data_IF_547058113538
#
_entry.id   IF_547058113538
#
_cell.length_a   1.000
_cell.length_b   1.000
_cell.length_c   1.000
_cell.angle_alpha   90.00
_cell.angle_beta   90.00
_cell.angle_gamma   90.00
#
_symmetry.space_group_name_H-M   'P 1'
#
loop_
_entity.id
_entity.type
_entity.pdbx_description
1 polymer ?
#
# COMPACT_ATOMS: atom_id res chain seq x y z
N UNK A 1 36.98 -11.88 30.15
CA UNK A 1 38.05 -10.50 29.93
C UNK A 1 37.84 -11.15 27.94
N UNK A 2 36.74 -10.24 27.70
CA UNK A 2 37.16 -9.75 26.00
C UNK A 2 36.28 -8.34 26.01
N UNK A 3 36.88 -7.14 25.82
CA UNK A 3 36.21 -6.05 25.95
C UNK A 3 36.04 -5.61 24.36
N UNK A 4 34.83 -6.12 23.31
CA UNK A 4 34.54 -5.32 22.31
C UNK A 4 34.47 -3.64 22.25
N UNK A 5 35.39 -3.50 21.56
CA UNK A 5 34.99 -1.89 21.86
C UNK A 5 34.61 -1.59 20.08
N UNK A 6 33.41 -0.95 20.68
CA UNK A 6 32.27 -0.72 18.85
C UNK A 6 33.34 0.59 18.49
N UNK A 7 33.26 0.36 17.60
CA UNK A 7 33.85 1.94 16.68
C UNK A 7 32.91 2.97 16.60
N UNK A 8 33.27 4.35 16.64
CA UNK A 8 32.65 5.33 16.68
C UNK A 8 32.09 5.09 15.07
N UNK A 9 31.40 6.13 14.79
CA UNK A 9 31.23 7.21 13.52
C UNK A 9 30.25 6.65 12.17
N UNK A 10 28.79 6.83 12.56
CA UNK A 10 28.39 6.94 11.37
C UNK A 10 26.86 7.66 12.53
N UNK A 11 27.25 9.10 12.96
CA UNK A 11 26.26 10.09 13.07
C UNK A 11 25.62 10.65 11.76
N UNK A 12 24.46 10.64 12.08
CA UNK A 12 23.80 11.46 10.53
C UNK A 12 22.57 12.26 11.84
N UNK A 13 22.88 13.79 11.47
CA UNK A 13 22.38 14.69 12.40
C UNK A 13 21.02 15.18 12.19
N UNK A 14 20.33 15.22 13.41
CA UNK A 14 19.26 16.64 13.78
C UNK A 14 18.19 17.33 12.99
N UNK A 15 16.91 17.41 12.80
CA UNK A 15 15.69 17.81 14.07
C UNK A 15 14.74 17.81 13.91
N UNK A 16 14.11 16.67 15.20
CA UNK A 16 12.09 16.59 14.93
C UNK A 16 11.97 15.27 13.62
N UNK A 17 12.11 14.09 14.55
CA UNK A 17 12.11 12.63 14.26
C UNK A 17 12.24 11.69 13.53
N UNK A 18 13.55 10.87 13.79
CA UNK A 18 13.93 9.76 12.84
C UNK A 18 12.74 8.70 13.46
N UNK A 19 12.52 8.62 12.12
CA UNK A 19 11.54 7.06 12.24
C UNK A 19 12.16 5.72 12.36
N UNK A 20 12.07 4.99 13.49
CA UNK A 20 13.14 4.04 13.62
C UNK A 20 12.63 3.24 12.80
N UNK A 21 13.51 2.33 12.22
CA UNK A 21 13.43 0.96 11.44
C UNK A 21 11.83 0.01 11.87
N UNK A 22 11.81 -0.07 12.93
CA UNK A 22 10.99 -0.75 14.12
C UNK A 22 9.55 -0.02 13.59
N UNK A 23 9.22 1.81 13.64
CA UNK A 23 8.08 1.89 13.37
C UNK A 23 8.13 1.78 11.83
N UNK A 24 8.59 1.71 10.57
CA UNK A 24 8.59 1.29 9.08
C UNK A 24 7.62 -0.20 9.60
N UNK A 25 8.55 -0.56 10.06
CA UNK A 25 7.85 -2.25 10.27
C UNK A 25 6.40 -2.17 10.46
N UNK A 26 5.97 -1.04 11.10
CA UNK A 26 4.52 -0.63 11.86
C UNK A 26 3.45 0.37 10.73
N UNK A 27 4.09 0.62 9.58
CA UNK A 27 3.58 1.63 8.47
C UNK A 27 3.15 0.74 7.38
N UNK A 28 1.73 0.28 7.45
CA UNK A 28 1.52 -0.47 5.89
C UNK A 28 1.59 0.19 4.85
N UNK A 29 1.88 -0.07 3.97
CA UNK A 29 1.35 0.55 2.86
C UNK A 29 0.80 -0.47 1.63
N UNK A 30 -0.58 -0.31 1.06
CA UNK A 30 -1.38 -0.89 0.13
C UNK A 30 -1.55 -0.38 -0.83
N UNK A 31 -1.34 -1.02 -2.09
CA UNK A 31 -1.89 -0.49 -3.26
C UNK A 31 -2.91 -1.36 -3.85
N UNK A 32 -4.05 -0.71 -4.06
CA UNK A 32 -4.79 -1.38 -4.97
C UNK A 32 -5.55 -0.74 -6.08
N UNK A 33 -4.56 -1.57 -7.54
CA UNK A 33 -5.79 -1.69 -8.64
C UNK A 33 -6.64 -1.82 -8.82
N UNK A 34 -7.48 -1.76 -9.72
CA UNK A 34 -8.72 -1.92 -10.42
C UNK A 34 -8.68 -1.42 -11.51
N UNK A 35 -10.08 -2.12 -12.12
CA UNK A 35 -10.20 -0.96 -12.83
C UNK A 35 -11.21 0.08 -12.96
N UNK A 36 -11.26 1.18 -13.15
CA UNK A 36 -12.15 2.57 -13.59
C UNK A 36 -13.99 2.16 -13.27
N UNK A 37 -14.48 2.88 -12.90
CA UNK A 37 -15.90 3.20 -12.51
C UNK A 37 -16.27 2.94 -11.19
N UNK A 38 -15.13 2.98 -10.16
CA UNK A 38 -15.74 2.56 -8.69
C UNK A 38 -16.00 4.49 -8.53
N UNK A 39 -17.07 4.53 -7.65
CA UNK A 39 -17.56 5.51 -7.39
C UNK A 39 -16.81 6.13 -5.80
N UNK A 40 -16.39 7.42 -5.52
CA UNK A 40 -15.71 8.26 -4.42
C UNK A 40 -16.33 7.08 -3.19
N UNK A 41 -17.91 6.98 -2.45
CA UNK A 41 -17.84 6.28 -1.37
C UNK A 41 -17.78 4.57 -1.46
N UNK A 42 -17.42 4.19 -2.66
CA UNK A 42 -17.40 2.94 -2.49
C UNK A 42 -15.95 3.08 -3.02
N UNK A 43 -14.41 3.81 -3.27
CA UNK A 43 -13.26 4.00 -2.75
C UNK A 43 -13.22 4.62 -1.56
N UNK A 44 -14.03 4.94 -0.95
CA UNK A 44 -14.14 5.41 0.67
C UNK A 44 -14.03 4.17 1.54
N UNK A 45 -15.06 3.57 1.63
CA UNK A 45 -15.26 2.45 1.91
C UNK A 45 -14.31 0.93 1.68
N UNK A 46 -13.61 0.92 0.69
CA UNK A 46 -12.32 -0.48 0.44
C UNK A 46 -11.17 0.21 1.36
N UNK A 47 -10.74 1.24 0.93
CA UNK A 47 -9.95 2.43 2.20
C UNK A 47 -9.71 2.07 3.52
N UNK A 48 -11.35 2.22 4.26
CA UNK A 48 -11.74 1.83 5.54
C UNK A 48 -11.57 0.46 5.92
N UNK A 49 -11.95 -0.47 4.77
CA UNK A 49 -12.39 -2.30 5.49
C UNK A 49 -10.95 -2.73 5.26
N UNK A 50 -9.68 -1.77 4.22
CA UNK A 50 -8.32 -2.55 4.36
C UNK A 50 -7.71 -2.02 5.10
N UNK A 51 -8.13 -0.76 5.87
CA UNK A 51 -7.71 -0.07 7.16
C UNK A 51 -7.57 -1.47 8.49
N UNK A 52 -9.52 -1.48 8.58
CA UNK A 52 -9.66 -2.28 9.74
C UNK A 52 -8.65 -3.79 9.48
N UNK A 53 -8.93 -4.00 8.27
CA UNK A 53 -8.35 -5.61 8.30
C UNK A 53 -6.40 -5.63 8.68
N UNK A 54 -6.37 -4.65 8.34
CA UNK A 54 -4.50 -4.57 9.21
C UNK A 54 -4.57 -4.32 10.62
N UNK A 55 -5.39 -3.40 11.17
CA UNK A 55 -5.80 -3.52 12.39
C UNK A 55 -6.12 -4.66 13.30
N UNK A 56 -7.25 -5.32 12.84
CA UNK A 56 -7.92 -6.51 12.88
C UNK A 56 -7.36 -7.51 13.33
N UNK A 57 -6.73 -8.17 12.33
CA UNK A 57 -5.94 -9.21 11.81
C UNK A 57 -4.11 -9.07 12.36
N UNK A 58 -3.23 -8.02 11.87
CA UNK A 58 -1.82 -7.85 12.02
C UNK A 58 -1.90 -6.74 13.04
N UNK A 59 -2.77 -6.28 13.99
CA UNK A 59 -2.80 -5.37 14.90
C UNK A 59 -2.34 -4.08 14.76
N UNK A 60 -1.74 -3.55 13.61
CA UNK A 60 -1.03 -2.48 12.93
C UNK A 60 -2.31 -1.24 13.03
N UNK A 61 -1.28 -0.41 13.38
CA UNK A 61 -1.70 1.04 13.89
C UNK A 61 -2.58 1.89 12.80
N UNK A 62 -3.59 1.92 12.64
CA UNK A 62 -4.73 2.34 11.59
C UNK A 62 -4.30 4.16 10.94
N UNK A 63 -3.76 4.86 12.04
CA UNK A 63 -3.10 6.11 11.92
C UNK A 63 -1.94 6.23 10.60
N UNK A 64 -1.13 5.19 10.85
CA UNK A 64 -0.08 5.02 9.71
C UNK A 64 -0.21 4.07 8.68
N UNK A 65 -1.42 3.44 8.74
CA UNK A 65 -1.81 2.54 7.50
C UNK A 65 -2.40 3.57 5.93
N UNK A 66 -1.32 3.60 4.87
CA UNK A 66 -1.35 3.71 3.76
C UNK A 66 -2.54 3.25 2.32
N UNK A 67 -3.11 3.59 2.49
CA UNK A 67 -3.94 2.54 1.08
C UNK A 67 -4.17 3.90 -0.04
N UNK A 68 -3.68 3.21 -1.12
CA UNK A 68 -3.40 4.15 -2.51
C UNK A 68 -4.51 3.13 -3.54
N UNK A 69 -5.36 4.22 -4.22
CA UNK A 69 -6.20 3.05 -4.90
C UNK A 69 -5.76 4.06 -6.37
N UNK A 70 -5.51 2.98 -7.52
CA UNK A 70 -5.46 2.99 -8.55
C UNK A 70 -5.92 2.83 -9.67
N UNK A 71 -7.10 3.38 -10.12
CA UNK A 71 -7.74 3.53 -11.03
C UNK A 71 -7.12 3.07 -12.61
N UNK A 72 -7.49 1.67 -13.34
CA UNK A 72 -6.70 1.65 -14.78
C UNK A 72 -7.58 1.53 -15.97
N UNK A 73 -7.47 2.12 -17.20
CA UNK A 73 -8.49 2.14 -18.28
C UNK A 73 -8.64 0.48 -18.34
N UNK A 74 -9.99 0.29 -19.14
CA UNK A 74 -9.60 -1.08 -19.33
C UNK A 74 -9.28 -1.71 -20.70
N UNK A 75 -8.75 -0.94 -21.31
CA UNK A 75 -7.39 -0.78 -22.33
C UNK A 75 -6.16 -1.19 -21.92
N UNK A 76 -5.75 -0.47 -20.59
CA UNK A 76 -4.79 -1.05 -19.97
C UNK A 76 -4.69 -2.18 -18.81
N UNK A 77 -6.30 -2.70 -18.19
CA UNK A 77 -6.21 -3.86 -18.34
C UNK A 77 -6.26 -5.19 -18.97
N UNK A 78 -5.61 -6.14 -18.68
CA UNK A 78 -5.40 -7.23 -19.42
C UNK A 78 -6.06 -8.51 -18.41
N UNK A 79 -6.80 -9.46 -19.45
CA UNK A 79 -7.12 -10.72 -19.33
C UNK A 79 -7.34 -11.91 -20.29
N UNK A 80 -6.70 -12.68 -20.35
CA UNK A 80 -6.97 -13.85 -20.90
C UNK A 80 -6.26 -13.98 -22.66
N UNK A 81 -4.73 -12.79 -22.20
CA UNK A 81 -4.60 -12.08 -23.62
C UNK A 81 -5.11 -11.03 -24.08
N UNK A 82 -6.22 -10.78 -23.64
CA UNK A 82 -6.68 -9.64 -24.45
C UNK A 82 -6.87 -8.36 -23.32
N UNK A 83 -6.97 -7.05 -23.60
CA UNK A 83 -7.15 -6.07 -22.90
C UNK A 83 -9.28 -6.01 -22.25
N UNK A 84 -9.34 -5.75 -21.47
CA UNK A 84 -10.83 -5.71 -21.05
C UNK A 84 -11.87 -4.90 -22.44
N UNK A 85 -11.38 -3.78 -22.82
CA UNK A 85 -11.50 -3.15 -23.53
C UNK A 85 -12.25 -3.85 -25.45
N UNK A 86 -10.99 -4.64 -25.65
CA UNK A 86 -10.95 -5.87 -26.29
C UNK A 86 -12.46 -6.69 -26.89
N UNK A 87 -12.12 -7.24 -25.21
CA UNK A 87 -13.32 -8.15 -24.83
C UNK A 87 -13.94 -7.50 -24.76
N UNK A 88 -14.97 -5.94 -24.26
CA UNK A 88 -16.32 -5.86 -24.62
C UNK A 88 -16.44 -5.64 -25.71
N UNK A 89 -15.83 -5.09 -26.45
CA UNK A 89 -16.15 -4.99 -28.35
C UNK A 89 -16.47 -6.09 -28.54
N UNK A 90 -16.04 -7.40 -28.66
CA UNK A 90 -15.92 -9.02 -28.51
C UNK A 90 -17.61 -9.64 -28.11
N UNK A 91 -18.15 -9.00 -27.71
CA UNK A 91 -19.12 -9.08 -26.37
C UNK A 91 -18.51 -10.54 -25.33
N UNK A 92 -17.63 -10.68 -24.90
CA UNK A 92 -16.94 -11.87 -24.08
C UNK A 92 -16.50 -11.39 -22.98
N UNK A 93 -17.29 -10.31 -22.38
CA UNK A 93 -17.15 -9.67 -20.89
C UNK A 93 -18.34 -8.67 -21.08
#
# INVERSE_FOLDING_TARGET
MNTLVSPPHLRLYNATSFTTIEELRGMPYINVRITEGATQAQKEEVIRRITDVMTDVLGKNPNTTFVVIDEVGFENWGIRGESIQALKQKGKY
#
